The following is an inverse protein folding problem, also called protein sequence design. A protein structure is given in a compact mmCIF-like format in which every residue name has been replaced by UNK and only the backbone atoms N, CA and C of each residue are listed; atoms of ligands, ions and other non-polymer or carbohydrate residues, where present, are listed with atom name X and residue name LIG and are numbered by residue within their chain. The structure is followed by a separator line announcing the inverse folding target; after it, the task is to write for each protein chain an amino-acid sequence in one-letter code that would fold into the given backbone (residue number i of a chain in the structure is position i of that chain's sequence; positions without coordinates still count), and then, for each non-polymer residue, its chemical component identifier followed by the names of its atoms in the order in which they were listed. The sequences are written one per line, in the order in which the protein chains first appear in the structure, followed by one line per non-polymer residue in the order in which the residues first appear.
data_IF_854242084014
#
_entry.id   IF_854242084014
#
_cell.length_a   1.000
_cell.length_b   1.000
_cell.length_c   1.000
_cell.angle_alpha   90.00
_cell.angle_beta   90.00
_cell.angle_gamma   90.00
#
_symmetry.space_group_name_H-M   'P 1'
#
loop_
_entity.id
_entity.type
_entity.pdbx_description
1 polymer ?
#
# COMPACT_ATOMS: atom_id res chain seq x y z
N UNK A 1 3.84 -16.32 27.31
CA UNK A 1 4.47 -16.41 25.65
C UNK A 1 3.11 -15.80 24.80
N UNK A 2 1.96 -16.58 24.74
CA UNK A 2 0.52 -16.48 24.33
C UNK A 2 -0.10 -14.37 23.73
N UNK A 3 0.07 -13.75 25.25
CA UNK A 3 -0.27 -12.86 25.55
C UNK A 3 0.71 -11.95 24.81
N UNK A 4 2.31 -11.67 24.93
CA UNK A 4 3.17 -11.36 24.01
C UNK A 4 3.17 -11.00 22.49
N UNK A 5 2.88 -12.13 22.00
CA UNK A 5 2.13 -12.07 20.69
C UNK A 5 1.23 -11.35 20.42
N UNK A 6 0.12 -11.66 20.76
CA UNK A 6 -1.01 -10.69 20.46
C UNK A 6 -1.43 -9.00 20.98
N UNK A 7 -0.48 -8.71 21.91
CA UNK A 7 -0.19 -7.30 22.18
C UNK A 7 0.95 -6.88 20.90
N UNK A 8 1.77 -7.47 20.64
CA UNK A 8 2.62 -7.23 19.41
C UNK A 8 1.94 -7.16 17.90
N UNK A 9 0.80 -8.04 17.67
CA UNK A 9 -0.33 -7.65 16.64
C UNK A 9 -0.40 -6.89 16.63
N UNK A 10 -1.56 -6.43 17.93
CA UNK A 10 -2.27 -5.42 18.07
C UNK A 10 -1.69 -3.65 17.69
N UNK A 11 -0.28 -3.51 18.58
CA UNK A 11 0.72 -2.37 17.99
C UNK A 11 1.01 -2.70 16.95
N UNK A 12 1.14 -3.46 16.24
CA UNK A 12 1.64 -3.72 14.51
C UNK A 12 0.32 -3.25 13.73
N UNK A 13 -0.43 -3.63 13.88
CA UNK A 13 -2.23 -3.15 13.33
C UNK A 13 -2.73 -1.79 13.32
N UNK A 14 -2.13 -1.50 14.79
CA UNK A 14 -2.35 0.10 15.20
C UNK A 14 -1.35 1.29 14.24
N UNK A 15 -0.07 0.74 14.60
CA UNK A 15 1.27 1.52 13.92
C UNK A 15 0.96 1.46 12.54
N UNK A 16 0.87 0.26 11.22
CA UNK A 16 0.07 0.43 10.15
C UNK A 16 -1.02 1.28 10.12
N UNK A 17 -2.08 1.40 10.57
CA UNK A 17 -3.34 2.47 10.07
C UNK A 17 -2.59 3.43 10.27
N UNK A 18 -2.27 3.95 11.68
CA UNK A 18 -1.87 5.49 12.25
C UNK A 18 -0.78 5.73 10.92
N UNK A 19 0.30 5.29 10.34
CA UNK A 19 0.88 5.63 9.16
C UNK A 19 0.36 5.66 8.03
N UNK A 20 -0.58 5.03 7.87
CA UNK A 20 -1.38 4.71 6.20
C UNK A 20 -2.26 6.04 6.13
N UNK A 21 -2.80 6.14 7.29
CA UNK A 21 -3.68 7.56 7.43
C UNK A 21 -2.75 8.64 7.27
N UNK A 22 -1.63 8.74 8.03
CA UNK A 22 -0.82 9.85 7.93
C UNK A 22 0.05 9.94 6.63
N UNK A 23 0.57 9.14 5.68
CA UNK A 23 0.53 9.02 4.65
C UNK A 23 -0.27 9.35 3.49
N UNK A 24 -1.68 9.61 3.81
CA UNK A 24 -2.76 9.67 2.96
C UNK A 24 -3.03 11.16 3.17
N UNK A 25 -3.18 11.54 4.35
CA UNK A 25 -3.21 13.27 4.41
C UNK A 25 -1.86 14.01 4.14
N UNK A 26 -0.62 13.22 4.12
CA UNK A 26 0.57 14.07 3.57
C UNK A 26 0.09 13.98 1.74
N UNK A 27 -0.40 12.92 1.19
CA UNK A 27 -0.69 12.61 -0.14
C UNK A 27 -1.25 13.97 -0.82
N UNK A 28 -2.59 13.58 0.30
CA UNK A 28 -3.46 14.88 -0.32
C UNK A 28 -2.68 16.36 0.06
N UNK A 29 -1.86 16.94 0.33
CA UNK A 29 -1.46 18.06 0.86
C UNK A 29 -0.40 18.37 -0.18
N UNK A 30 0.11 17.32 -1.27
CA UNK A 30 0.50 17.83 -2.28
C UNK A 30 -0.41 17.61 -3.86
N UNK A 31 -1.38 16.76 -3.34
CA UNK A 31 -2.57 16.70 -4.60
C UNK A 31 -3.02 18.08 -4.79
N UNK A 32 -2.95 19.17 -3.92
CA UNK A 32 -3.23 20.54 -4.32
C UNK A 32 -2.37 20.98 -5.75
N UNK A 33 -1.29 20.38 -6.33
CA UNK A 33 -0.47 20.35 -7.74
C UNK A 33 -0.95 19.21 -8.50
N UNK A 34 -2.06 18.64 -8.37
CA UNK A 34 -1.63 17.21 -8.88
C UNK A 34 -3.03 16.85 -9.75
N UNK A 35 -4.39 17.40 -9.78
CA UNK A 35 -5.42 17.54 -10.60
C UNK A 35 -5.36 17.13 -11.66
N UNK A 36 -6.59 16.59 -12.57
CA UNK A 36 -7.80 15.48 -11.83
C UNK A 36 -7.72 13.99 -12.42
N UNK A 37 -7.01 13.55 -12.81
CA UNK A 37 -6.58 12.11 -12.96
C UNK A 37 -5.33 11.06 -12.04
N UNK A 38 -5.09 11.35 -10.41
CA UNK A 38 -5.28 10.43 -10.03
C UNK A 38 -3.63 11.26 -9.25
N UNK A 39 -3.29 10.50 -8.34
CA UNK A 39 -1.87 11.01 -7.36
C UNK A 39 -1.14 10.78 -8.15
N UNK A 40 0.02 11.70 -8.81
CA UNK A 40 1.51 11.74 -8.90
C UNK A 40 2.41 11.19 -7.97
N UNK A 41 2.07 11.19 -6.79
CA UNK A 41 2.76 10.87 -5.65
C UNK A 41 2.13 10.08 -4.21
N UNK A 42 1.80 8.71 -4.62
CA UNK A 42 0.69 8.11 -3.45
C UNK A 42 1.57 7.08 -2.70
N UNK A 43 1.86 7.91 -1.10
CA UNK A 43 2.96 7.52 -0.60
C UNK A 43 2.69 6.30 0.08
N UNK A 44 1.37 6.35 0.94
CA UNK A 44 0.69 4.66 0.95
C UNK A 44 0.81 3.62 0.29
N UNK A 45 1.38 3.74 -1.46
CA UNK A 45 1.81 2.45 -1.81
C UNK A 45 3.04 1.59 -1.35
N UNK A 46 4.08 2.24 -0.32
CA UNK A 46 4.89 2.20 0.13
C UNK A 46 4.71 0.90 0.92
N UNK A 47 3.79 1.33 1.48
CA UNK A 47 3.44 0.31 2.28
C UNK A 47 2.48 -0.98 2.18
N UNK A 48 2.05 -0.89 1.43
CA UNK A 48 1.73 -2.20 0.45
C UNK A 48 2.65 -3.14 -0.10
N UNK A 49 4.10 -2.45 0.18
CA UNK A 49 5.41 -3.47 -0.43
C UNK A 49 6.34 -3.73 0.66
N UNK A 50 5.96 -2.91 1.80
CA UNK A 50 7.08 -2.96 3.49
C UNK A 50 6.58 -4.10 3.95
N UNK A 51 4.93 -4.11 4.29
CA UNK A 51 3.97 -5.02 4.82
C UNK A 51 4.20 -6.43 4.60
N UNK A 52 4.09 -6.74 3.64
CA UNK A 52 4.54 -8.23 3.04
C UNK A 52 5.82 -8.97 2.93
N UNK A 53 6.75 -7.90 2.92
CA UNK A 53 7.77 -8.55 3.22
C UNK A 53 8.64 -8.49 4.37
N UNK A 54 8.38 -7.62 5.16
CA UNK A 54 9.10 -7.67 6.79
C UNK A 54 7.88 -7.97 7.96
N UNK A 55 6.62 -7.59 7.71
CA UNK A 55 5.35 -8.22 8.72
C UNK A 55 4.47 -9.33 8.40
N UNK A 56 4.38 -9.99 7.01
CA UNK A 56 3.61 -11.03 6.53
C UNK A 56 2.31 -10.35 6.81
N UNK A 57 1.42 -11.15 6.73
CA UNK A 57 -0.21 -11.16 6.88
C UNK A 57 -0.74 -10.56 8.05
N UNK A 58 0.13 -11.11 9.12
CA UNK A 58 -0.32 -9.72 9.99
C UNK A 58 -0.53 -8.37 9.85
N UNK A 59 0.09 -7.82 9.09
CA UNK A 59 -0.45 -6.00 9.04
C UNK A 59 -1.18 -6.58 7.94
N UNK A 60 -1.55 -7.43 7.35
CA UNK A 60 -3.12 -6.69 7.00
C UNK A 60 -4.49 -6.34 7.31
N UNK A 61 -4.53 -6.33 8.73
CA UNK A 61 -5.61 -5.46 9.22
C UNK A 61 -5.59 -4.20 9.12
N UNK A 62 -4.06 -3.59 9.67
CA UNK A 62 -4.30 -2.00 9.22
C UNK A 62 -3.95 -1.80 7.95
N UNK A 63 -3.40 -2.58 7.00
CA UNK A 63 -3.70 -1.81 5.53
C UNK A 63 -5.01 -1.77 5.06
N UNK A 64 -5.90 -2.54 5.36
CA UNK A 64 -7.34 -2.87 5.30
C UNK A 64 -7.85 -1.63 5.85
N UNK A 65 -8.17 -1.55 7.13
CA UNK A 65 -8.37 -0.20 7.75
C UNK A 65 -8.21 0.62 7.69
N UNK A 66 -7.30 0.98 7.14
CA UNK A 66 -6.67 2.19 7.04
C UNK A 66 -7.51 2.53 5.47
N UNK A 67 -7.06 1.90 4.23
CA UNK A 67 -7.59 1.95 2.92
C UNK A 67 -9.16 2.17 3.24
N UNK A 68 -10.14 1.71 4.08
CA UNK A 68 -11.62 1.39 4.66
C UNK A 68 -11.38 2.50 5.20
N UNK A 69 -11.19 3.60 5.70
CA UNK A 69 -11.17 4.45 6.26
C UNK A 69 -10.89 6.14 5.42
N UNK A 70 -9.96 5.68 5.17
CA UNK A 70 -9.60 6.75 3.80
C UNK A 70 -10.28 6.60 2.74
N UNK A 71 -11.19 5.54 1.72
CA UNK A 71 -12.29 5.53 1.29
C UNK A 71 -13.59 6.07 2.06
N UNK A 72 -13.96 6.52 2.89
CA UNK A 72 -15.20 6.45 3.75
C UNK A 72 -14.69 8.27 3.91
N UNK A 73 -13.70 8.61 4.46
CA UNK A 73 -13.44 9.79 5.24
C UNK A 73 -12.90 10.72 5.18
N UNK A 74 -11.77 9.98 3.88
CA UNK A 74 -10.84 11.21 3.01
C UNK A 74 -11.44 11.74 1.76
N UNK A 75 -12.10 10.67 1.10
CA UNK A 75 -12.25 10.45 -0.43
C UNK A 75 -14.12 10.93 -0.26
N UNK A 76 -14.66 10.79 0.61
CA UNK A 76 -16.29 10.95 0.86
C UNK A 76 -16.50 9.96 -0.01
N UNK A 77 -16.33 8.80 -0.18
CA UNK A 77 -17.25 7.57 -1.22
C UNK A 77 -18.38 7.36 -0.46
N UNK A 78 -19.22 7.13 -1.12
CA UNK A 78 -21.12 6.92 -0.43
C UNK A 78 -21.17 5.43 -0.89
N UNK A 79 -20.69 4.74 -1.67
CA UNK A 79 -20.59 3.57 -1.99
C UNK A 79 -19.83 3.08 -1.28
N UNK A 80 -20.51 2.09 -0.49
CA UNK A 80 -19.91 0.94 0.68
C UNK A 80 -19.61 0.23 0.25
N UNK A 81 -20.00 -0.82 -1.04
CA UNK A 81 -19.53 -1.69 -1.60
C UNK A 81 -18.75 -1.61 -2.05
N UNK A 82 -18.19 -0.26 -2.72
CA UNK A 82 -17.04 0.10 -3.72
C UNK A 82 -16.26 0.49 -3.18
N UNK A 83 -16.04 0.79 -1.31
CA UNK A 83 -15.10 1.03 -0.60
C UNK A 83 -14.87 -0.03 -0.13
N UNK A 84 -15.39 -0.83 -0.18
CA UNK A 84 -14.87 -2.39 0.59
C UNK A 84 -14.12 -3.11 -0.86
N UNK A 85 -14.50 -3.15 -1.78
CA UNK A 85 -13.97 -4.00 -2.85
C UNK A 85 -12.33 -2.95 -3.06
N UNK A 86 -12.31 -1.68 -3.24
CA UNK A 86 -10.79 -1.09 -3.30
C UNK A 86 -9.89 -1.14 -2.15
N UNK A 87 -10.50 -1.60 -0.80
CA UNK A 87 -10.06 -1.66 0.56
C UNK A 87 -9.63 -3.28 0.53
N UNK A 88 -10.06 -3.98 -0.24
CA UNK A 88 -10.09 -5.39 0.05
C UNK A 88 -8.50 -5.48 -0.93
N UNK A 89 -9.13 -4.92 -2.16
CA UNK A 89 -7.92 -5.02 -3.59
C UNK A 89 -6.44 -4.64 -2.55
N UNK A 90 -6.94 -2.86 -2.50
CA UNK A 90 -5.59 -2.16 -2.33
C UNK A 90 -4.49 -2.80 -1.05
N UNK A 91 -5.53 -3.41 -0.14
CA UNK A 91 -4.64 -4.60 0.55
C UNK A 91 -4.07 -5.59 0.56
N UNK A 92 -4.46 -6.18 -0.25
CA UNK A 92 -4.11 -7.94 -0.84
C UNK A 92 -3.31 -7.79 -1.64
N UNK A 93 -3.08 -6.57 -2.79
CA UNK A 93 -2.08 -6.84 -3.71
C UNK A 93 -1.04 -6.93 -3.47
N UNK A 94 -0.33 -6.18 -2.36
CA UNK A 94 1.10 -6.19 -2.20
C UNK A 94 1.67 -7.41 -1.66
N UNK A 95 0.66 -8.23 -0.54
CA UNK A 95 0.98 -9.73 -0.26
C UNK A 95 1.08 -10.38 -1.67
N UNK A 96 -0.66 -10.43 -2.36
CA UNK A 96 -0.60 -11.52 -3.62
C UNK A 96 0.63 -11.21 -4.54
N UNK A 97 1.48 -10.10 -4.59
CA UNK A 97 2.77 -9.49 -5.78
C UNK A 97 3.43 -10.27 -4.94
N UNK A 98 3.84 -10.00 -3.95
CA UNK A 98 5.10 -10.64 -2.84
C UNK A 98 5.01 -12.13 -2.89
N UNK A 99 3.88 -12.54 -2.56
CA UNK A 99 4.04 -14.49 -2.90
C UNK A 99 3.92 -15.01 -4.16
N UNK A 100 3.31 -14.23 -5.30
CA UNK A 100 3.74 -14.72 -6.37
C UNK A 100 5.59 -14.38 -6.91
N UNK A 101 5.94 -13.53 -6.55
CA UNK A 101 7.71 -12.92 -7.08
C UNK A 101 8.63 -13.99 -6.36
N UNK A 102 7.76 -14.61 -4.98
CA UNK A 102 8.62 -15.61 -4.02
C UNK A 102 8.40 -16.38 -4.97
N UNK A 103 7.16 -17.05 -5.00
CA UNK A 103 6.96 -18.63 -5.91
C UNK A 103 7.86 -18.44 -7.26
N UNK A 104 8.42 -17.53 -7.86
CA UNK A 104 9.01 -17.52 -9.18
C UNK A 104 10.51 -17.06 -8.57
N UNK A 105 10.80 -17.06 -7.54
CA UNK A 105 12.61 -16.52 -6.92
C UNK A 105 13.14 -15.32 -7.42
N UNK A 106 11.74 -14.77 -7.71
CA UNK A 106 12.44 -13.18 -7.96
C UNK A 106 12.95 -12.63 -6.98
N UNK A 107 12.45 -12.57 -5.77
CA UNK A 107 12.14 -12.06 -4.50
C UNK A 107 12.81 -13.16 -3.27
N UNK A 108 13.78 -12.87 -2.91
CA UNK A 108 14.61 -13.97 -1.70
C UNK A 108 13.96 -14.21 -0.64
N UNK A 109 13.90 -14.91 0.21
CA UNK A 109 13.07 -15.00 1.52
C UNK A 109 13.35 -14.67 2.66
N UNK A 110 15.13 -13.65 2.24
CA UNK A 110 15.59 -12.69 3.42
C UNK A 110 15.90 -11.45 3.22
N UNK A 111 15.11 -10.52 3.59
CA UNK A 111 15.08 -9.05 3.24
C UNK A 111 15.97 -8.61 3.35
N UNK A 112 17.13 -8.60 4.85
CA UNK A 112 18.40 -8.35 4.39
C UNK A 112 19.41 -8.23 3.48
N UNK A 113 19.02 -9.42 2.51
CA UNK A 113 19.99 -10.22 1.27
C UNK A 113 18.96 -9.40 -0.03
N UNK A 114 17.60 -8.67 -0.09
CA UNK A 114 17.01 -8.53 -1.35
C UNK A 114 18.12 -7.73 -1.62
N UNK A 115 18.44 -7.36 -3.30
CA UNK A 115 19.02 -6.72 -3.25
C UNK A 115 18.16 -5.61 -4.05
N UNK A 116 18.78 -4.28 -4.67
CA UNK A 116 17.59 -2.89 -4.50
C UNK A 116 16.75 -3.14 -5.92
N UNK A 117 17.70 -3.53 -6.75
CA UNK A 117 16.70 -3.43 -8.19
C UNK A 117 15.54 -4.92 -8.00
N UNK A 118 15.71 -5.68 -7.25
CA UNK A 118 14.38 -6.23 -6.76
C UNK A 118 13.59 -6.24 -6.42
N UNK A 119 13.78 -4.68 -5.40
CA UNK A 119 12.62 -4.02 -5.03
C UNK A 119 11.63 -3.40 -5.62
N UNK A 120 12.71 -1.99 -6.53
CA UNK A 120 12.13 -1.71 -7.56
C UNK A 120 11.37 -2.33 -8.34
N UNK A 121 11.96 -3.32 -8.91
CA UNK A 121 11.03 -4.45 -9.62
C UNK A 121 9.73 -4.72 -8.90
N UNK A 122 9.90 -4.70 -7.54
CA UNK A 122 8.38 -5.66 -6.97
C UNK A 122 7.75 -4.11 -6.76
N UNK A 123 7.91 -3.28 -6.85
CA UNK A 123 7.73 -1.73 -6.81
C UNK A 123 6.44 -1.20 -7.34
N UNK A 124 7.37 -1.44 -8.95
CA UNK A 124 6.60 -1.44 -10.22
C UNK A 124 5.92 -2.54 -10.33
N UNK A 125 6.08 -3.71 -10.02
CA UNK A 125 4.60 -5.12 -10.58
C UNK A 125 3.52 -4.49 -9.46
N UNK A 126 3.69 -4.21 -8.63
CA UNK A 126 2.67 -3.63 -7.44
C UNK A 126 2.06 -2.61 -7.96
N UNK A 127 2.62 -1.81 -8.44
CA UNK A 127 1.92 -0.45 -8.84
C UNK A 127 0.80 -0.97 -10.12
N UNK A 128 1.43 -1.79 -11.20
CA UNK A 128 0.77 -2.23 -12.56
C UNK A 128 -0.39 -2.73 -12.41
N UNK A 129 0.02 -3.99 -10.97
CA UNK A 129 -1.29 -5.18 -10.94
C UNK A 129 -2.58 -4.16 -9.78
N UNK A 130 -1.76 -3.03 -9.30
CA UNK A 130 -3.02 -2.24 -8.62
C UNK A 130 -3.59 -1.73 -9.59
N UNK A 131 -3.10 -0.71 -10.34
CA UNK A 131 -3.34 0.16 -11.49
C UNK A 131 -4.76 -0.50 -12.33
N UNK A 132 -4.33 -1.75 -12.58
CA UNK A 132 -4.95 -2.93 -13.37
C UNK A 132 -6.72 -3.46 -12.54
N UNK A 133 -6.24 -3.82 -11.65
CA UNK A 133 -7.60 -4.15 -10.70
C UNK A 133 -8.39 -2.61 -9.89
N UNK A 134 -7.69 -1.77 -9.61
CA UNK A 134 -8.08 -0.54 -9.39
C UNK A 134 -9.19 -0.15 -10.61
N UNK A 135 -8.33 -0.52 -11.91
CA UNK A 135 -9.50 0.06 -12.84
C UNK A 135 -10.63 -0.56 -13.21
N UNK A 136 -10.44 -1.83 -13.06
CA UNK A 136 -11.20 -2.89 -13.63
C UNK A 136 -12.74 -3.23 -12.27
N UNK A 137 -11.99 -2.64 -11.35
CA UNK A 137 -13.32 -2.36 -10.21
C UNK A 137 -14.07 -0.97 -10.33
N UNK A 138 -13.34 0.32 -11.00
CA UNK A 138 -13.54 1.34 -10.88
C UNK A 138 -14.53 1.53 -12.51
N UNK A 139 -14.28 0.38 -13.40
CA UNK A 139 -15.10 0.62 -14.73
C UNK A 139 -16.57 -0.33 -14.62
N UNK A 140 -16.71 -1.60 -13.62
CA UNK A 140 -17.98 -1.68 -13.30
C UNK A 140 -18.92 -1.09 -12.43
N UNK A 141 -18.18 -0.27 -11.72
CA UNK A 141 -19.19 0.48 -10.39
C UNK A 141 -19.70 2.23 -11.14
N UNK A 142 -18.54 2.89 -11.81
CA UNK A 142 -18.44 4.04 -12.35
C UNK A 142 -19.04 4.14 -13.46
N UNK A 143 -19.91 4.79 -14.06
CA UNK A 143 -20.34 5.43 -15.07
C UNK A 143 -19.30 6.56 -15.80
N UNK A 144 -18.39 6.55 -14.98
CA UNK A 144 -17.37 7.44 -15.74
C UNK A 144 -16.35 7.31 -17.15
N UNK A 145 -16.69 8.30 -18.09
CA UNK A 145 -15.78 8.51 -19.26
C UNK A 145 -14.37 8.08 -18.95
N UNK A 146 -13.68 7.32 -18.08
CA UNK A 146 -12.64 7.27 -17.76
C UNK A 146 -11.67 7.18 -19.16
N UNK A 147 -10.37 8.19 -19.66
CA UNK A 147 -9.78 8.18 -20.25
C UNK A 147 -8.38 6.59 -20.03
N UNK A 148 -9.25 5.55 -20.49
CA UNK A 148 -8.74 4.41 -19.72
C UNK A 148 -7.23 4.27 -19.64
N UNK A 149 -6.62 4.67 -20.15
CA UNK A 149 -4.86 4.71 -21.01
C UNK A 149 -4.25 5.82 -19.83
N UNK A 150 -4.97 6.66 -19.66
CA UNK A 150 -4.26 8.12 -18.88
C UNK A 150 -4.97 7.86 -17.48
N UNK A 151 -5.85 7.32 -16.64
CA UNK A 151 -6.22 6.74 -15.56
C UNK A 151 -5.38 5.77 -15.53
N UNK A 152 -5.22 4.51 -15.87
CA UNK A 152 -4.23 2.82 -15.93
C UNK A 152 -2.46 4.24 -15.67
N UNK A 153 -1.62 4.73 -16.74
CA UNK A 153 -0.89 5.10 -16.53
C UNK A 153 -0.45 6.82 -15.59
N UNK A 154 -1.57 7.17 -15.21
CA UNK A 154 -1.13 8.09 -14.39
C UNK A 154 -1.31 7.07 -12.38
N UNK A 155 -1.92 6.32 -12.35
CA UNK A 155 -1.82 5.37 -11.23
C UNK A 155 -0.34 4.38 -11.01
N UNK A 156 -0.36 4.05 -12.33
CA UNK A 156 1.08 3.30 -12.33
C UNK A 156 1.98 4.03 -11.83
N UNK A 157 2.23 5.65 -12.39
CA UNK A 157 3.26 6.63 -11.57
C UNK A 157 2.74 6.72 -9.90
N UNK A 158 2.10 7.08 -10.09
CA UNK A 158 1.98 7.80 -9.00
C UNK A 158 2.35 6.64 -7.88
N UNK A 159 1.68 5.28 -7.68
CA UNK A 159 2.16 4.24 -6.92
C UNK A 159 2.96 3.64 -7.19
N UNK A 160 4.27 4.16 -8.48
CA UNK A 160 5.73 3.53 -8.26
C UNK A 160 6.24 4.74 -7.44
N UNK A 161 6.16 6.29 -8.21
CA UNK A 161 7.12 7.25 -7.57
C UNK A 161 7.09 7.14 -6.15
N UNK A 162 5.32 7.15 -5.35
CA UNK A 162 5.04 7.35 -3.82
C UNK A 162 5.84 5.96 -3.67
N UNK A 163 5.67 4.59 -3.70
CA UNK A 163 6.11 3.25 -3.68
C UNK A 163 7.72 3.41 -3.08
N UNK A 164 8.91 4.04 -4.25
CA UNK A 164 10.11 4.26 -4.18
C UNK A 164 10.23 5.23 -2.95
N UNK A 165 10.01 6.56 -3.23
CA UNK A 165 10.46 7.44 -2.12
C UNK A 165 9.92 6.91 -0.55
N UNK A 166 8.60 6.56 -0.50
CA UNK A 166 8.22 5.76 0.79
C UNK A 166 8.73 4.80 1.20
N UNK A 167 9.61 3.97 0.56
CA UNK A 167 9.88 2.48 0.82
C UNK A 167 11.71 3.57 0.92
N UNK A 168 12.11 3.96 0.31
CA UNK A 168 13.54 4.65 0.58
C UNK A 168 13.42 5.81 2.04
N UNK A 169 12.72 6.36 2.50
CA UNK A 169 12.35 7.07 4.12
C UNK A 169 12.02 6.45 5.21
N UNK A 170 11.50 4.81 4.54
CA UNK A 170 11.21 3.71 5.67
C UNK A 170 12.35 3.09 5.95
N UNK A 171 13.34 2.76 4.99
CA UNK A 171 14.75 2.04 5.11
C UNK A 171 15.43 3.01 6.28
N UNK A 172 15.43 3.81 6.10
CA UNK A 172 16.14 4.96 7.09
C UNK A 172 15.65 5.36 8.37
N UNK A 173 14.57 4.69 8.55
CA UNK A 173 13.88 4.64 10.29
C UNK A 173 13.56 3.46 10.07
N UNK A 174 13.84 2.30 9.82
CA UNK A 174 13.49 1.17 10.01
C UNK A 174 14.14 0.35 11.14
N UNK A 175 15.35 0.39 12.13
CA UNK A 175 15.58 0.11 13.05
C UNK A 175 14.95 0.89 14.35
N UNK A 176 14.49 2.61 14.28
CA UNK A 176 13.37 3.03 14.94
C UNK A 176 12.06 2.52 15.28
N UNK A 177 11.64 1.92 14.27
CA UNK A 177 10.29 1.30 14.03
C UNK A 177 10.21 -0.06 14.67
N UNK A 178 11.54 -0.72 13.99
CA UNK A 178 11.43 -2.14 15.07
C UNK A 178 11.50 -2.10 16.57
N UNK A 179 12.67 -1.44 17.14
CA UNK A 179 12.64 -0.93 18.28
C UNK A 179 11.48 -0.64 19.05
N UNK A 180 10.33 0.17 18.75
CA UNK A 180 8.99 0.61 18.47
C UNK A 180 8.43 -0.21 18.75
N UNK A 181 8.05 -1.16 17.64
CA UNK A 181 7.23 -2.43 18.40
C UNK A 181 7.77 -3.75 18.99
N UNK A 182 8.95 -4.00 19.29
CA UNK A 182 9.61 -4.53 20.40
C UNK A 182 9.68 -4.46 21.51
N UNK A 183 9.61 -2.95 21.93
CA UNK A 183 9.26 -2.50 23.06
C UNK A 183 8.13 -2.73 24.06
N UNK A 184 8.10 -3.85 25.33
CA UNK A 184 7.16 -4.43 26.20
C UNK A 184 6.36 -3.42 26.43
#
# INVERSE_FOLDING_TARGET
MKNIKFFYLIKLILFILLIFIGLYYFTLLLIIFAKPYGNIFFFPNALRIITPIIYGIGAFPGLFIGHFYSGIFINDMNDLNLVLYLSLEGSLIGFISYYILKKFKILDKNFKKIKFEKVIFFILFVSILHSLSAFLIYENRVTIELKTFKFIITYIIGDFVGGCIGFYVFLKFFNKINKFLETK
#
